data_IF_152711928808
#
_entry.id   IF_152711928808
#
_cell.length_a   1.000
_cell.length_b   1.000
_cell.length_c   1.000
_cell.angle_alpha   90.00
_cell.angle_beta   90.00
_cell.angle_gamma   90.00
#
_symmetry.space_group_name_H-M   'P 1'
#
loop_
_entity.id
_entity.type
_entity.pdbx_description
1 polymer ?
#
# COMPACT_ATOMS: atom_id res chain seq x y z
N UNK A 1 8.63 9.39 14.19
CA UNK A 1 7.35 9.99 13.54
C UNK A 1 7.70 9.34 11.99
N UNK A 2 6.50 9.13 11.09
CA UNK A 2 7.33 9.67 9.35
C UNK A 2 7.58 10.70 8.89
N UNK A 3 8.78 10.86 8.64
CA UNK A 3 8.92 12.32 7.70
C UNK A 3 8.53 11.92 6.30
N UNK A 4 7.45 12.84 6.33
CA UNK A 4 7.05 12.99 4.66
C UNK A 4 8.10 13.65 4.16
N UNK A 5 8.67 13.41 2.70
CA UNK A 5 9.41 14.33 1.82
C UNK A 5 8.55 15.52 1.26
N UNK A 6 7.26 15.02 1.52
CA UNK A 6 6.18 16.48 0.79
C UNK A 6 4.69 16.23 1.42
N UNK A 7 3.89 17.01 0.98
CA UNK A 7 2.82 17.54 1.80
C UNK A 7 1.55 16.83 0.86
N UNK A 8 2.32 16.96 -0.53
CA UNK A 8 0.98 16.67 -1.41
C UNK A 8 1.87 15.16 -2.66
N UNK A 9 0.64 14.43 -3.21
CA UNK A 9 1.17 13.19 -4.10
C UNK A 9 1.84 13.67 -5.36
N UNK A 10 2.79 13.28 -6.00
CA UNK A 10 3.21 12.95 -6.82
C UNK A 10 2.16 12.40 -7.96
N UNK A 11 1.53 13.10 -9.31
CA UNK A 11 0.76 12.30 -9.71
C UNK A 11 1.19 12.53 -11.08
N UNK A 12 1.56 11.15 -11.71
CA UNK A 12 1.90 10.70 -13.03
C UNK A 12 1.67 9.83 -13.63
N UNK A 13 1.56 9.45 -14.78
CA UNK A 13 1.14 8.51 -15.48
C UNK A 13 1.96 7.60 -16.27
N UNK A 14 2.22 6.18 -16.16
CA UNK A 14 3.14 5.20 -17.23
C UNK A 14 2.18 4.28 -18.08
N UNK A 15 2.83 4.80 -19.70
CA UNK A 15 2.08 4.24 -20.25
C UNK A 15 0.21 4.55 -20.29
N UNK A 16 -0.76 3.88 -20.06
CA UNK A 16 -2.12 4.30 -19.86
C UNK A 16 -2.36 4.36 -18.32
N UNK A 17 -2.08 3.89 -17.33
CA UNK A 17 -1.78 3.49 -15.81
C UNK A 17 -1.51 5.44 -15.43
N UNK A 18 -2.44 5.91 -14.33
CA UNK A 18 -2.35 6.99 -13.82
C UNK A 18 -2.29 6.18 -12.15
N UNK A 19 -0.97 7.01 -11.50
CA UNK A 19 -0.89 6.84 -9.85
C UNK A 19 -0.73 7.73 -8.98
N UNK A 20 -0.56 7.73 -8.11
CA UNK A 20 -0.49 8.80 -7.04
C UNK A 20 1.60 8.52 -6.21
N UNK A 21 1.79 8.71 -5.84
CA UNK A 21 2.91 8.54 -5.36
C UNK A 21 3.61 9.33 -4.19
N UNK A 22 3.68 8.85 -2.77
CA UNK A 22 4.41 9.14 -1.63
C UNK A 22 5.68 9.03 -1.53
N UNK A 23 6.66 10.00 -1.27
CA UNK A 23 8.14 9.54 -0.17
C UNK A 23 7.53 10.02 1.14
N UNK A 24 8.43 8.99 1.69
CA UNK A 24 8.58 9.19 3.10
C UNK A 24 9.74 8.34 3.77
N UNK A 25 10.16 8.49 4.83
CA UNK A 25 11.25 8.06 5.63
C UNK A 25 10.80 7.62 7.29
N UNK A 26 11.50 6.38 7.37
CA UNK A 26 11.26 6.23 9.22
C UNK A 26 12.76 5.68 9.14
N UNK A 27 13.19 6.95 10.35
CA UNK A 27 14.60 6.62 10.56
C UNK A 27 15.61 7.34 9.59
N UNK A 28 16.35 6.13 8.99
CA UNK A 28 17.44 6.75 8.07
C UNK A 28 16.75 6.01 6.81
N UNK A 29 15.43 5.35 6.88
CA UNK A 29 15.22 4.56 5.65
C UNK A 29 14.21 5.30 5.19
N UNK A 30 14.52 5.33 3.72
CA UNK A 30 13.38 5.89 2.89
C UNK A 30 12.51 4.88 2.13
N UNK A 31 11.80 5.09 1.79
CA UNK A 31 10.19 4.69 1.31
C UNK A 31 9.59 5.32 0.19
N UNK A 32 9.03 4.07 -0.37
CA UNK A 32 8.12 5.08 -1.36
C UNK A 32 6.83 4.12 -1.41
N UNK A 33 5.55 4.93 -1.71
CA UNK A 33 4.11 4.58 -1.91
C UNK A 33 3.55 4.90 -2.99
N UNK A 34 2.90 3.85 -3.83
CA UNK A 34 2.10 4.22 -4.86
C UNK A 34 0.83 3.64 -4.69
N UNK A 35 0.30 4.87 -5.28
CA UNK A 35 -1.62 3.97 -5.78
C UNK A 35 -1.79 4.26 -7.12
N UNK A 36 -1.86 2.80 -7.42
CA UNK A 36 -2.38 3.09 -8.82
C UNK A 36 -3.90 2.81 -9.14
N UNK A 37 -4.32 3.89 -9.78
CA UNK A 37 -5.88 2.91 -10.58
C UNK A 37 -5.93 1.67 -10.57
N UNK A 38 -6.90 0.77 -10.14
CA UNK A 38 -7.26 -0.45 -10.75
C UNK A 38 -8.40 -0.46 -12.60
N UNK A 39 -7.54 -1.26 -13.19
CA UNK A 39 -7.85 -1.10 -14.25
C UNK A 39 -9.57 -2.05 -14.50
N UNK A 40 -10.56 -1.01 -14.98
CA UNK A 40 -11.93 -1.35 -14.86
C UNK A 40 -12.30 -1.49 -16.18
N UNK A 41 -11.33 -1.40 -16.99
CA UNK A 41 -12.17 -1.49 -18.36
C UNK A 41 -11.77 -3.07 -19.53
N UNK A 42 -10.98 -3.94 -18.33
CA UNK A 42 -11.00 -4.92 -18.58
C UNK A 42 -11.84 -5.74 -17.57
N UNK A 43 -13.52 -6.33 -18.34
CA UNK A 43 -14.46 -6.49 -17.75
C UNK A 43 -14.17 -8.10 -17.32
N UNK A 44 -13.29 -8.49 -17.82
CA UNK A 44 -12.77 -10.28 -17.31
C UNK A 44 -12.05 -9.94 -16.04
N UNK A 45 -11.26 -9.49 -16.00
CA UNK A 45 -10.61 -8.79 -14.58
C UNK A 45 -11.17 -8.53 -13.38
N UNK A 46 -12.22 -7.50 -14.20
CA UNK A 46 -12.86 -6.96 -13.15
C UNK A 46 -14.33 -7.75 -12.38
N UNK A 47 -14.62 -8.86 -12.91
CA UNK A 47 -15.55 -10.11 -12.96
C UNK A 47 -14.78 -10.57 -11.61
N UNK A 48 -13.63 -10.86 -12.00
CA UNK A 48 -12.53 -12.18 -11.13
C UNK A 48 -12.06 -11.42 -9.83
N UNK A 49 -11.77 -9.72 -9.86
CA UNK A 49 -11.41 -9.34 -8.95
C UNK A 49 -12.40 -9.06 -7.48
N UNK A 50 -13.53 -8.85 -8.43
CA UNK A 50 -15.21 -8.22 -7.76
C UNK A 50 -15.70 -9.64 -6.58
N UNK A 51 -15.49 -10.79 -7.39
CA UNK A 51 -16.36 -12.03 -7.09
C UNK A 51 -15.10 -12.03 -5.88
N UNK A 52 -14.06 -12.38 -5.91
CA UNK A 52 -12.73 -12.48 -5.00
C UNK A 52 -13.22 -11.42 -3.36
N UNK A 53 -12.71 -10.06 -3.97
CA UNK A 53 -13.55 -9.35 -3.09
C UNK A 53 -15.01 -9.34 -2.25
N UNK A 54 -15.86 -10.04 -2.87
CA UNK A 54 -17.40 -9.75 -2.69
C UNK A 54 -18.05 -8.87 -3.03
N UNK A 55 -18.08 -7.58 -3.72
CA UNK A 55 -18.14 -6.70 -4.35
C UNK A 55 -17.77 -5.63 -5.23
N UNK A 56 -18.48 -5.33 -5.90
CA UNK A 56 -18.37 -4.58 -7.39
C UNK A 56 -17.65 -3.34 -7.07
N UNK A 57 -16.26 -3.74 -7.65
CA UNK A 57 -15.17 -2.55 -7.94
C UNK A 57 -15.61 -1.24 -9.13
N UNK A 58 -15.80 -0.11 -8.33
CA UNK A 58 -16.35 0.70 -8.88
C UNK A 58 -14.70 1.97 -9.10
N UNK A 59 -15.20 3.01 -10.17
CA UNK A 59 -13.72 4.24 -9.71
C UNK A 59 -13.05 4.46 -8.54
N UNK A 60 -12.21 4.97 -9.13
CA UNK A 60 -11.24 5.60 -7.64
C UNK A 60 -11.23 4.50 -6.83
N UNK A 61 -11.18 3.35 -7.12
CA UNK A 61 -10.24 2.29 -6.81
C UNK A 61 -8.68 2.07 -6.90
N UNK A 62 -7.96 1.62 -5.82
CA UNK A 62 -6.60 1.47 -6.17
C UNK A 62 -5.91 0.62 -5.84
N UNK A 63 -4.53 0.07 -6.66
CA UNK A 63 -3.76 -1.07 -6.25
C UNK A 63 -2.74 0.01 -5.12
N UNK A 64 -2.11 -0.44 -4.30
CA UNK A 64 -1.46 0.13 -3.74
C UNK A 64 0.14 -0.94 -3.34
N UNK A 65 1.21 -0.30 -3.74
CA UNK A 65 2.29 -0.79 -3.54
C UNK A 65 3.20 0.07 -2.70
N UNK A 66 4.37 -0.43 -2.02
CA UNK A 66 5.38 -0.22 -1.29
C UNK A 66 6.81 -0.73 -1.43
N UNK A 67 7.37 0.27 -1.04
CA UNK A 67 8.65 -0.40 -1.61
C UNK A 67 9.90 0.49 -0.36
N UNK A 68 10.95 0.26 -0.22
CA UNK A 68 12.36 0.93 -0.02
C UNK A 68 12.27 1.55 -1.50
N UNK A 69 12.52 3.16 -1.35
CA UNK A 69 12.79 4.16 -2.62
C UNK A 69 14.18 3.69 -3.03
N UNK A 70 15.35 3.05 -2.89
CA UNK A 70 16.67 2.15 -3.53
C UNK A 70 16.07 1.57 -4.22
N UNK A 71 14.68 0.19 -4.09
CA UNK A 71 14.72 -0.47 -4.68
C UNK A 71 13.92 -0.16 -6.41
N UNK A 72 13.20 1.03 -5.59
CA UNK A 72 12.14 1.46 -6.58
C UNK A 72 13.09 2.16 -8.07
N UNK A 73 13.87 3.32 -7.28
CA UNK A 73 14.98 3.39 -8.16
C UNK A 73 16.04 2.87 -9.22
N UNK A 74 16.20 1.09 -8.42
CA UNK A 74 16.88 0.38 -9.55
C UNK A 74 16.62 -0.34 -9.70
N UNK A 75 15.11 -0.65 -10.04
CA UNK A 75 14.34 -1.40 -10.41
C UNK A 75 14.16 -2.86 -10.34
N UNK A 76 15.15 -3.28 -9.11
CA UNK A 76 15.37 -4.02 -8.18
C UNK A 76 14.38 -4.43 -6.80
N UNK A 77 12.78 -4.53 -7.62
CA UNK A 77 11.81 -4.25 -6.27
C UNK A 77 11.91 -5.24 -5.28
N UNK A 78 11.40 -4.98 -4.14
CA UNK A 78 11.07 -6.12 -2.94
C UNK A 78 12.46 -6.71 -2.65
N UNK A 79 13.35 -6.27 -3.37
CA UNK A 79 15.10 -6.76 -2.72
C UNK A 79 15.26 -6.85 -1.42
N UNK A 80 15.79 -7.80 -0.66
CA UNK A 80 16.00 -7.65 0.97
C UNK A 80 17.24 -7.29 1.27
N UNK A 81 17.12 -5.88 2.34
CA UNK A 81 18.54 -5.34 1.86
C UNK A 81 19.62 -6.08 1.83
N UNK A 82 20.73 -5.66 1.40
CA UNK A 82 22.17 -6.30 1.74
C UNK A 82 22.72 -7.08 2.72
N UNK A 83 23.32 -8.04 2.75
CA UNK A 83 23.55 -8.65 3.86
C UNK A 83 24.81 -7.88 5.30
N UNK A 84 25.80 -7.19 4.05
CA UNK A 84 26.64 -6.02 4.50
C UNK A 84 26.07 -4.67 5.78
N UNK A 85 24.70 -4.26 5.26
CA UNK A 85 24.50 -3.22 5.33
C UNK A 85 24.46 -2.63 6.61
N UNK A 86 25.22 -1.88 7.59
CA UNK A 86 25.66 -1.78 9.32
C UNK A 86 24.62 -1.15 9.23
N UNK A 87 23.64 -0.38 8.60
CA UNK A 87 22.13 0.05 8.95
C UNK A 87 20.88 -0.32 9.06
N UNK A 88 20.95 -1.47 8.32
CA UNK A 88 19.53 -1.94 7.57
C UNK A 88 18.60 -2.88 8.74
N UNK A 89 18.23 -2.22 10.03
CA UNK A 89 16.91 -3.40 10.34
C UNK A 89 16.10 -2.42 11.44
N UNK A 90 15.34 -1.84 10.19
CA UNK A 90 13.83 -1.16 11.03
C UNK A 90 13.77 -2.32 12.32
N UNK A 91 13.78 -1.87 13.57
CA UNK A 91 13.50 -3.07 14.91
C UNK A 91 12.38 -2.97 14.99
N UNK A 92 11.58 -3.69 15.74
CA UNK A 92 10.33 -3.42 16.38
C UNK A 92 9.37 -2.45 16.24
N UNK A 93 10.23 -0.81 16.78
CA UNK A 93 9.54 0.48 17.31
C UNK A 93 9.63 1.03 15.54
N UNK A 94 10.78 0.44 14.84
CA UNK A 94 10.54 1.12 13.19
C UNK A 94 9.53 0.41 12.66
N UNK A 95 9.56 -0.32 12.61
CA UNK A 95 8.04 -1.83 11.55
C UNK A 95 6.92 -0.43 12.43
N UNK A 96 6.77 -0.89 13.64
CA UNK A 96 5.42 0.30 14.28
C UNK A 96 5.25 1.20 13.82
N UNK A 97 6.39 2.07 13.33
CA UNK A 97 6.06 3.58 13.13
C UNK A 97 5.66 3.65 11.64
N UNK A 98 6.85 2.32 10.62
CA UNK A 98 6.20 2.94 9.52
C UNK A 98 4.92 2.01 9.15
N UNK A 99 4.02 1.34 9.86
CA UNK A 99 2.90 0.38 10.02
C UNK A 99 1.86 1.44 10.21
N UNK A 100 2.27 2.82 10.98
CA UNK A 100 1.39 3.41 11.53
C UNK A 100 1.59 4.99 10.19
N UNK A 101 3.03 4.75 9.59
CA UNK A 101 2.89 5.74 8.29
C UNK A 101 1.89 5.44 7.33
N UNK A 102 1.63 4.07 7.50
CA UNK A 102 0.69 3.34 6.49
C UNK A 102 -0.79 3.87 6.40
N UNK A 103 -1.33 3.78 7.66
CA UNK A 103 -2.81 4.18 7.87
C UNK A 103 -2.59 5.60 7.93
N UNK A 104 -1.48 6.25 8.39
CA UNK A 104 -1.34 8.01 7.92
C UNK A 104 -1.49 8.28 6.64
N UNK A 105 -0.91 7.91 5.34
CA UNK A 105 -1.21 8.38 4.30
C UNK A 105 -2.26 7.59 3.38
N UNK A 106 -2.24 6.12 4.04
CA UNK A 106 -3.52 5.40 3.10
C UNK A 106 -5.17 6.96 3.87
N UNK A 107 -4.80 7.17 4.91
CA UNK A 107 -6.15 8.16 5.25
C UNK A 107 -6.01 9.46 4.59
N UNK A 108 -4.59 9.97 4.17
CA UNK A 108 -4.50 11.13 3.41
C UNK A 108 -4.75 11.32 2.10
N UNK A 109 -4.52 9.55 1.47
CA UNK A 109 -4.94 9.64 0.28
C UNK A 109 -6.41 9.67 -0.01
N UNK A 110 -6.55 8.73 0.85
CA UNK A 110 -8.99 9.01 1.12
C UNK A 110 -9.19 10.26 1.03
N UNK A 111 -8.77 11.27 2.11
CA UNK A 111 -9.15 12.26 1.76
C UNK A 111 -9.24 13.59 0.62
N UNK A 112 -8.16 13.20 0.11
CA UNK A 112 -7.74 13.93 -1.27
C UNK A 112 -8.73 13.42 -2.12
N UNK A 113 -8.44 12.16 -2.27
CA UNK A 113 -9.13 11.51 -3.94
C UNK A 113 -10.50 10.93 -3.38
N UNK A 114 -10.71 10.75 -2.13
CA UNK A 114 -12.35 10.25 -2.31
C UNK A 114 -12.15 8.80 -2.38
N UNK A 115 -11.24 8.45 -2.74
CA UNK A 115 -11.11 6.88 -2.94
C UNK A 115 -11.79 5.84 -1.96
N UNK A 116 -12.43 4.70 -2.99
CA UNK A 116 -13.53 4.10 -2.76
C UNK A 116 -13.33 2.41 -2.14
N UNK A 117 -11.93 2.16 -2.25
CA UNK A 117 -11.12 0.80 -1.83
C UNK A 117 -9.73 0.76 -2.20
N UNK A 118 -8.89 0.33 -1.43
CA UNK A 118 -7.14 -0.08 -1.38
C UNK A 118 -7.29 -1.60 -1.92
N UNK A 119 -6.53 -1.93 -2.92
CA UNK A 119 -6.23 -3.53 -2.81
C UNK A 119 -4.41 -3.43 -2.44
N UNK A 120 -4.00 -4.65 -1.43
CA UNK A 120 -3.05 -4.49 -1.71
C UNK A 120 -2.79 -6.29 -1.47
N UNK A 121 -1.15 -6.64 -2.02
CA UNK A 121 -0.60 -7.48 -2.18
C UNK A 121 1.15 -7.93 -1.82
N UNK A 122 1.19 -9.00 -0.36
CA UNK A 122 1.94 -8.88 -0.03
C UNK A 122 3.15 -10.45 -0.91
N UNK A 123 4.15 -9.06 -1.56
CA UNK A 123 4.84 -9.64 -2.60
C UNK A 123 6.09 -11.05 -1.78
N UNK A 124 6.14 -10.92 -0.48
CA UNK A 124 6.77 -11.85 0.24
C UNK A 124 6.09 -12.27 1.45
N UNK A 125 6.31 -13.50 1.81
CA UNK A 125 5.73 -13.42 3.32
C UNK A 125 6.35 -12.95 4.19
N UNK A 126 7.38 -12.46 4.32
CA UNK A 126 8.03 -11.43 5.08
C UNK A 126 6.86 -10.06 5.60
N UNK A 127 6.54 -9.59 4.13
CA UNK A 127 5.19 -8.52 4.02
C UNK A 127 4.05 -9.25 4.54
N UNK A 128 3.79 -10.20 4.25
CA UNK A 128 2.62 -10.32 4.98
C UNK A 128 2.15 -10.44 6.22
N UNK A 129 3.45 -11.10 7.29
CA UNK A 129 3.70 -11.10 8.47
C UNK A 129 3.53 -9.66 8.72
N UNK A 130 4.43 -9.07 8.07
CA UNK A 130 3.96 -7.68 8.63
C UNK A 130 2.73 -6.86 8.65
N UNK A 131 2.16 -6.82 7.40
CA UNK A 131 0.66 -6.40 7.12
C UNK A 131 -0.36 -6.97 7.84
N UNK A 132 0.04 -8.46 8.32
CA UNK A 132 -0.76 -8.99 9.15
C UNK A 132 -0.84 -8.19 11.02
N UNK A 133 0.39 -8.01 10.92
CA UNK A 133 0.36 -7.69 12.11
C UNK A 133 -0.24 -6.01 12.21
N UNK A 134 0.56 -5.38 11.18
CA UNK A 134 -0.27 -4.05 11.23
C UNK A 134 -1.86 -3.79 11.77
N UNK A 135 -2.44 -4.71 11.38
CA UNK A 135 -4.06 -5.06 10.88
C UNK A 135 -4.50 -5.38 12.72
N UNK A 136 -3.37 -5.58 13.25
CA UNK A 136 -4.29 -6.37 14.77
C UNK A 136 -3.68 -5.04 15.62
N UNK A 137 -3.31 -3.95 15.53
CA UNK A 137 -3.11 -2.97 16.17
C UNK A 137 -4.36 -2.07 15.97
N UNK A 138 -5.31 -1.24 17.10
CA UNK A 138 -6.34 -0.64 17.11
C UNK A 138 -6.07 0.31 15.72
N UNK A 139 -7.02 0.57 14.90
CA UNK A 139 -7.16 1.18 14.27
C UNK A 139 -7.74 2.38 14.59
N UNK A 140 -6.36 3.73 14.52
CA UNK A 140 -6.81 5.54 15.15
C UNK A 140 -7.42 5.86 14.08
N UNK A 141 -9.00 5.95 14.02
CA UNK A 141 -9.39 6.92 12.62
C UNK A 141 -10.52 6.96 11.86
N UNK A 142 -10.14 5.88 11.24
CA UNK A 142 -11.29 5.79 10.00
C UNK A 142 -11.67 4.39 9.84
N UNK A 143 -12.98 4.36 9.54
CA UNK A 143 -13.83 2.93 10.24
C UNK A 143 -14.00 2.25 8.92
N UNK A 144 -12.75 1.51 8.29
CA UNK A 144 -12.42 1.06 6.98
C UNK A 144 -12.97 -0.59 7.65
N UNK A 145 -13.70 -1.41 6.42
CA UNK A 145 -13.60 -2.97 7.07
C UNK A 145 -12.68 -2.93 6.03
N UNK A 146 -11.95 -4.28 6.25
CA UNK A 146 -10.53 -4.80 5.54
C UNK A 146 -11.06 -6.30 5.49
N UNK A 147 -10.44 -6.63 4.41
CA UNK A 147 -10.91 -8.01 3.72
C UNK A 147 -9.39 -8.87 3.68
N UNK A 148 -9.05 -10.03 4.45
CA UNK A 148 -8.07 -10.58 4.08
C UNK A 148 -7.45 -11.85 3.47
N UNK A 149 -6.55 -12.50 3.38
CA UNK A 149 -6.08 -13.65 2.28
C UNK A 149 -7.26 -13.71 1.03
N UNK A 150 -7.14 -12.75 0.66
CA UNK A 150 -7.26 -13.04 -0.84
C UNK A 150 -6.20 -13.01 -1.62
N UNK A 151 -6.31 -13.66 -2.82
CA UNK A 151 -5.76 -14.00 -4.18
C UNK A 151 -5.39 -15.37 -3.72
N UNK A 152 -4.96 -16.44 -4.98
CA UNK A 152 -4.26 -17.64 -4.52
C UNK A 152 -3.54 -17.75 -3.48
N UNK A 153 -3.01 -17.10 -3.38
CA UNK A 153 -1.79 -17.42 -1.96
C UNK A 153 -1.71 -16.98 -0.66
N UNK A 154 -2.91 -16.64 -0.81
CA UNK A 154 -3.72 -15.72 0.34
C UNK A 154 -2.55 -14.64 1.08
N UNK A 155 -2.29 -13.76 -0.20
CA UNK A 155 -1.69 -12.60 0.24
C UNK A 155 -1.92 -11.14 0.03
N UNK A 156 -3.08 -11.35 -0.21
CA UNK A 156 -4.01 -10.12 -0.84
C UNK A 156 -4.85 -9.58 0.29
N UNK A 157 -5.15 -8.12 0.20
CA UNK A 157 -6.03 -7.38 0.98
C UNK A 157 -6.53 -6.39 0.32
N UNK A 158 -8.23 -6.04 1.13
CA UNK A 158 -9.23 -5.54 0.45
C UNK A 158 -9.49 -4.04 1.81
N UNK A 159 -9.20 -3.01 1.76
CA UNK A 159 -9.29 -1.86 2.12
C UNK A 159 -10.66 -1.07 1.57
N UNK A 160 -11.58 -1.19 2.37
CA UNK A 160 -13.08 -0.77 1.79
C UNK A 160 -13.19 0.74 2.59
N UNK A 161 -13.41 2.14 2.07
CA UNK A 161 -13.43 3.01 2.24
C UNK A 161 -15.08 3.87 3.26
N UNK A 162 -15.32 4.29 4.02
CA UNK A 162 -16.84 4.76 4.21
C UNK A 162 -17.37 5.56 2.84
N UNK A 163 -16.67 6.06 1.33
CA UNK A 163 -17.11 6.56 0.54
C UNK A 163 -17.81 4.90 -0.91
N UNK A 164 -17.47 4.19 -0.17
CA UNK A 164 -17.62 3.08 -0.69
C UNK A 164 -19.19 3.15 -1.38
#
# INVERSE_FOLDING_TARGET
MPTLHQTEFIEATVGEIQYHRLDFSIEDHDFVMIFSDVEISDVEYLQMRSEEVGFSIPERCYDVKFDRLENFDSGDFYAPPPPDAIFSKLGYQGLMRLGKAFSEIIGLHYQLYDAKAYFAMAETRKLKSFYDRILQQPNVGVPYEIIINLGEMRRGYAIKTPSF
#
